data_IF_680215896377
#
_entry.id   IF_680215896377
#
_cell.length_a   1.000
_cell.length_b   1.000
_cell.length_c   1.000
_cell.angle_alpha   90.00
_cell.angle_beta   90.00
_cell.angle_gamma   90.00
#
_symmetry.space_group_name_H-M   'P 1'
#
loop_
_entity.id
_entity.type
_entity.pdbx_description
1 polymer ?
#
# COMPACT_ATOMS: atom_id res chain seq x y z
N UNK A 1 4.38 -17.57 1.45
CA UNK A 1 4.53 -16.81 2.68
C UNK A 1 3.42 -16.75 3.46
N UNK A 2 2.52 -16.66 3.55
CA UNK A 2 1.01 -16.53 4.55
C UNK A 2 0.50 -17.74 5.06
N UNK A 3 0.78 -19.24 4.69
CA UNK A 3 0.84 -20.17 5.08
C UNK A 3 1.70 -20.59 6.22
N UNK A 4 3.10 -19.48 6.11
CA UNK A 4 4.13 -20.13 6.81
C UNK A 4 4.15 -18.73 7.18
N UNK A 5 3.01 -17.86 7.84
CA UNK A 5 3.29 -16.70 8.39
C UNK A 5 4.40 -15.83 8.26
N UNK A 6 4.93 -15.77 7.27
CA UNK A 6 6.40 -15.00 6.87
C UNK A 6 5.29 -13.91 6.40
N UNK A 7 5.22 -12.83 6.95
CA UNK A 7 4.74 -11.69 6.52
C UNK A 7 5.81 -10.51 6.16
N UNK A 8 7.18 -10.90 6.43
CA UNK A 8 8.14 -10.23 4.93
C UNK A 8 7.90 -10.46 4.06
N UNK A 9 8.12 -11.69 3.62
CA UNK A 9 7.51 -12.12 2.14
C UNK A 9 6.35 -12.02 1.85
N UNK A 10 5.03 -11.78 2.43
CA UNK A 10 4.27 -11.11 2.10
C UNK A 10 4.14 -9.94 1.09
N UNK A 11 4.98 -9.17 1.95
CA UNK A 11 5.35 -6.95 1.86
C UNK A 11 5.66 -7.56 0.53
N UNK A 12 6.97 -8.34 0.36
CA UNK A 12 7.16 -8.36 -0.53
C UNK A 12 6.63 -8.61 -1.77
N UNK A 13 6.14 -10.00 -2.03
CA UNK A 13 4.98 -10.49 -3.27
C UNK A 13 3.65 -9.45 -3.39
N UNK A 14 3.16 -8.64 -1.92
CA UNK A 14 2.23 -7.43 -2.14
C UNK A 14 3.25 -6.86 -3.09
N UNK A 15 3.98 -6.16 -3.24
CA UNK A 15 4.72 -4.73 -4.13
C UNK A 15 4.81 -5.69 -5.64
N UNK A 16 5.84 -7.15 -5.83
CA UNK A 16 5.98 -7.29 -7.05
C UNK A 16 4.54 -7.79 -7.69
N UNK A 17 3.46 -7.96 -7.16
CA UNK A 17 2.47 -7.86 -7.80
C UNK A 17 1.89 -6.83 -8.87
N UNK A 18 1.64 -6.01 -7.80
CA UNK A 18 1.60 -4.56 -8.33
C UNK A 18 2.06 -3.91 -9.14
N UNK A 19 3.43 -4.77 -9.17
CA UNK A 19 4.55 -4.01 -10.11
C UNK A 19 4.60 -4.98 -11.89
N UNK A 20 4.12 -6.08 -11.41
CA UNK A 20 3.67 -6.89 -12.79
C UNK A 20 2.21 -6.25 -13.36
N UNK A 21 1.27 -6.28 -12.85
CA UNK A 21 -0.31 -6.12 -12.88
C UNK A 21 0.06 -4.49 -14.08
N UNK A 22 0.89 -3.12 -12.83
CA UNK A 22 0.62 -2.31 -13.46
C UNK A 22 1.78 -2.17 -14.86
N UNK A 23 2.19 -2.98 -15.40
CA UNK A 23 2.81 -3.10 -16.99
C UNK A 23 1.35 -3.56 -17.69
N UNK A 24 0.47 -4.10 -17.81
CA UNK A 24 -0.77 -4.80 -18.30
C UNK A 24 -2.04 -4.10 -17.94
N UNK A 25 -2.23 -2.84 -16.79
CA UNK A 25 -3.12 -1.89 -17.06
C UNK A 25 -2.74 -0.83 -17.07
N UNK A 26 -4.09 0.74 -17.03
CA UNK A 26 -3.71 1.93 -17.28
C UNK A 26 -3.64 1.96 -15.86
N UNK A 27 -2.90 2.69 -14.82
CA UNK A 27 -3.08 3.41 -13.74
C UNK A 27 -3.18 5.04 -13.88
N UNK A 28 -4.06 5.40 -13.05
CA UNK A 28 -4.50 6.77 -13.04
C UNK A 28 -3.36 7.37 -12.21
N UNK A 29 -2.92 8.03 -12.53
CA UNK A 29 -2.06 9.27 -11.89
C UNK A 29 -1.85 9.74 -10.32
N UNK A 30 -3.59 9.65 -9.48
CA UNK A 30 -3.84 9.99 -8.07
C UNK A 30 -3.29 8.60 -7.46
N UNK A 31 -3.71 7.28 -8.52
CA UNK A 31 -3.77 5.91 -7.89
C UNK A 31 -2.21 5.62 -7.77
N UNK A 32 -1.05 5.78 -8.47
CA UNK A 32 -0.15 5.48 -8.42
C UNK A 32 1.01 6.47 -7.60
N UNK A 33 0.30 7.41 -7.34
CA UNK A 33 0.55 8.42 -6.40
C UNK A 33 0.50 7.83 -5.02
N UNK A 34 -0.61 7.66 -4.64
CA UNK A 34 -0.93 6.83 -3.45
C UNK A 34 -0.30 5.56 -3.26
N UNK A 35 0.56 4.54 -4.31
CA UNK A 35 1.27 4.05 -4.12
C UNK A 35 2.57 4.09 -3.70
N UNK A 36 3.30 5.00 -4.56
CA UNK A 36 4.72 5.16 -4.28
C UNK A 36 4.44 6.21 -3.12
N UNK A 37 3.89 7.06 -2.67
CA UNK A 37 3.78 7.46 -1.20
C UNK A 37 3.50 6.73 -0.13
N UNK A 38 2.51 5.22 0.00
CA UNK A 38 2.75 4.52 0.81
C UNK A 38 4.24 3.36 0.54
N UNK A 39 4.93 3.26 -0.19
CA UNK A 39 5.98 2.77 -0.23
C UNK A 39 6.83 3.60 0.06
N UNK A 40 7.27 5.04 -0.19
CA UNK A 40 8.11 5.77 0.27
C UNK A 40 8.34 5.96 2.17
N UNK A 41 6.98 5.43 2.31
CA UNK A 41 6.72 6.04 3.88
C UNK A 41 6.96 4.18 4.92
N UNK A 42 7.34 3.03 3.74
CA UNK A 42 8.17 1.85 4.18
C UNK A 42 6.94 1.08 4.62
N UNK A 43 5.52 1.22 3.61
CA UNK A 43 4.62 -0.02 3.83
C UNK A 43 4.60 -0.84 2.01
N UNK A 44 4.49 -1.68 2.72
CA UNK A 44 3.86 -2.66 0.79
C UNK A 44 2.94 -1.76 0.65
N UNK A 45 2.63 -2.10 -0.67
CA UNK A 45 1.47 -1.28 -1.06
C UNK A 45 0.79 -1.92 -2.71
N UNK A 46 -0.12 -1.96 -2.73
CA UNK A 46 -1.02 -2.01 -3.80
C UNK A 46 -2.19 -1.37 -3.62
N UNK A 47 -2.39 -1.71 -5.48
CA UNK A 47 -4.53 -0.80 -5.54
C UNK A 47 -4.82 -1.94 -5.10
N UNK A 48 -6.81 -1.39 -4.54
CA UNK A 48 -7.74 -1.90 -4.27
C UNK A 48 -8.38 -2.39 -6.11
N UNK A 49 -9.05 -3.60 -6.22
CA UNK A 49 -10.13 -3.46 -7.22
C UNK A 49 -9.71 -2.35 -8.35
N UNK A 50 -11.16 -2.08 -8.65
CA UNK A 50 -11.14 -0.93 -10.01
C UNK A 50 -10.55 0.43 -9.70
N UNK A 51 -9.86 0.61 -8.50
CA UNK A 51 -9.12 1.67 -7.79
C UNK A 51 -10.09 2.65 -6.79
N UNK A 52 -9.14 3.70 -6.81
CA UNK A 52 -9.55 4.80 -5.50
C UNK A 52 -9.47 4.76 -4.33
N UNK A 53 -8.56 3.29 -3.83
CA UNK A 53 -8.10 3.06 -2.81
C UNK A 53 -6.67 1.84 -3.05
N UNK A 54 -6.25 2.26 -1.94
CA UNK A 54 -4.53 1.49 -1.69
C UNK A 54 -4.68 0.66 -0.22
N UNK A 55 -4.36 -0.82 -0.39
CA UNK A 55 -4.28 -1.54 0.74
C UNK A 55 -3.06 -1.79 1.33
N UNK A 56 -2.16 -1.44 1.67
CA UNK A 56 -1.16 -2.05 2.58
C UNK A 56 -0.25 -2.34 3.77
N UNK A 57 0.51 -2.86 4.06
CA UNK A 57 1.16 -3.75 5.19
C UNK A 57 2.57 -2.41 5.56
N UNK A 58 2.64 -2.47 7.12
CA UNK A 58 3.27 -1.87 7.72
C UNK A 58 3.61 -2.78 8.80
N UNK A 59 5.04 -2.28 9.23
CA UNK A 59 5.36 -2.97 10.59
C UNK A 59 5.87 -2.32 12.53
N UNK A 60 5.26 -0.91 11.90
CA UNK A 60 5.12 0.06 13.61
C UNK A 60 4.61 1.06 12.65
N UNK A 61 4.43 1.70 14.47
CA UNK A 61 2.90 2.80 14.39
C UNK A 61 4.00 4.17 13.82
N UNK A 62 5.20 3.90 14.04
CA UNK A 62 5.93 5.39 13.49
C UNK A 62 5.59 5.32 11.84
N UNK A 63 5.43 4.23 11.10
CA UNK A 63 5.28 4.27 9.83
C UNK A 63 4.25 4.64 9.58
N UNK A 64 2.86 4.23 10.64
CA UNK A 64 2.17 4.34 10.57
C UNK A 64 1.30 5.89 10.37
N UNK A 65 2.12 6.64 11.51
CA UNK A 65 1.87 8.26 11.67
C UNK A 65 2.56 8.72 10.57
N UNK A 66 3.34 8.25 9.88
CA UNK A 66 4.63 8.60 8.60
C UNK A 66 3.01 8.40 7.18
N UNK A 67 2.61 7.64 7.25
CA UNK A 67 1.69 7.56 6.21
C UNK A 67 0.69 8.36 6.24
N UNK A 68 -0.37 8.61 7.64
CA UNK A 68 -1.14 9.36 7.68
C UNK A 68 -0.59 11.25 7.44
N UNK A 69 0.30 11.18 7.78
CA UNK A 69 1.06 12.46 7.45
C UNK A 69 1.09 12.81 5.82
N UNK A 70 1.98 11.63 4.74
CA UNK A 70 2.15 11.55 3.79
C UNK A 70 1.28 11.73 2.79
N UNK A 71 0.15 10.73 2.90
CA UNK A 71 -1.38 10.52 2.42
C UNK A 71 -1.97 12.00 2.75
N UNK A 72 -2.19 12.72 3.71
CA UNK A 72 -2.91 13.83 3.20
C UNK A 72 -2.62 14.78 2.64
N UNK A 73 -1.01 14.89 2.31
CA UNK A 73 -0.77 15.82 1.36
C UNK A 73 -1.00 15.49 0.21
N UNK A 74 -1.88 14.45 -0.31
CA UNK A 74 -2.23 13.68 -1.68
C UNK A 74 -3.76 14.14 -1.31
N UNK A 75 -3.97 14.09 -0.46
CA UNK A 75 -5.75 14.41 -0.53
C UNK A 75 -6.25 12.98 0.24
N UNK A 76 -5.49 12.42 0.36
CA UNK A 76 -5.88 10.89 1.06
C UNK A 76 -5.65 10.46 2.32
N UNK A 77 -6.65 9.66 2.77
CA UNK A 77 -7.27 9.58 4.19
C UNK A 77 -6.62 8.00 4.54
N UNK A 78 -6.05 7.83 5.40
CA UNK A 78 -5.46 6.60 5.71
C UNK A 78 -6.16 5.92 7.20
N UNK A 79 -6.63 4.67 6.94
CA UNK A 79 -7.64 3.73 8.14
C UNK A 79 -7.14 2.58 8.13
N UNK A 80 -6.31 2.71 9.66
CA UNK A 80 -6.24 1.42 10.59
C UNK A 80 -7.24 0.33 10.96
N UNK A 81 -8.06 -0.77 9.69
CA UNK A 81 -8.88 -1.19 10.02
C UNK A 81 -8.89 -2.41 11.34
N UNK A 82 -9.74 -2.12 11.88
CA UNK A 82 -10.02 -3.13 13.63
C UNK A 82 -10.89 -4.16 12.66
N UNK A 83 -9.67 -5.71 12.67
CA UNK A 83 -10.62 -6.47 12.29
C UNK A 83 -10.71 -7.46 13.45
N UNK A 84 -12.33 -7.98 13.65
CA UNK A 84 -13.12 -8.34 15.08
C UNK A 84 -12.93 -10.38 14.44
#
# INVERSE_FOLDING_TARGET
ALKKRDYEHVKILMNENFDLRSRIMKISRPNMEMIETARRCGAAAKLEGSGGAVIGMYEDEKTFVRLKKEMEKIQAKVIKPIIG
#
